data_IF_259415187412
#
_entry.id   IF_259415187412
#
_cell.length_a   1.000
_cell.length_b   1.000
_cell.length_c   1.000
_cell.angle_alpha   90.00
_cell.angle_beta   90.00
_cell.angle_gamma   90.00
#
_symmetry.space_group_name_H-M   'P 1'
#
loop_
_entity.id
_entity.type
_entity.pdbx_description
1 polymer ?
#
# COMPACT_ATOMS: atom_id res chain seq x y z
N UNK A 1 1.66 -31.01 18.14
CA UNK A 1 3.29 -31.18 17.40
C UNK A 1 3.09 -30.65 16.19
N UNK A 2 2.15 -31.81 15.59
CA UNK A 2 1.92 -31.85 13.83
C UNK A 2 1.34 -29.90 13.37
N UNK A 3 0.57 -29.24 13.74
CA UNK A 3 0.08 -28.15 13.77
C UNK A 3 0.62 -26.44 13.49
N UNK A 4 2.13 -27.06 14.36
CA UNK A 4 3.15 -26.16 14.62
C UNK A 4 4.11 -25.92 13.89
N UNK A 5 4.40 -27.30 13.43
CA UNK A 5 5.38 -27.29 12.39
C UNK A 5 4.76 -26.97 10.99
N UNK A 6 3.52 -27.17 10.56
CA UNK A 6 2.58 -26.91 9.48
C UNK A 6 3.12 -25.24 9.52
N UNK A 7 2.50 -24.41 10.19
CA UNK A 7 2.54 -23.15 10.99
C UNK A 7 3.71 -22.62 10.50
N UNK A 8 4.99 -23.03 11.06
CA UNK A 8 6.35 -22.62 10.94
C UNK A 8 6.91 -23.12 9.65
N UNK A 9 6.42 -23.74 8.75
CA UNK A 9 6.27 -24.04 7.19
C UNK A 9 5.99 -22.74 6.54
N UNK A 10 4.25 -23.03 7.22
CA UNK A 10 3.52 -21.46 6.36
C UNK A 10 4.10 -20.19 6.59
N UNK A 11 4.87 -19.70 7.35
CA UNK A 11 5.40 -17.98 7.50
C UNK A 11 6.82 -18.58 7.78
N UNK A 12 7.55 -19.72 6.42
CA UNK A 12 8.87 -19.43 6.23
C UNK A 12 10.06 -19.42 7.16
N UNK A 13 9.41 -20.04 8.35
CA UNK A 13 10.86 -20.72 9.48
C UNK A 13 11.02 -21.16 9.69
N UNK A 14 10.96 -22.67 8.69
CA UNK A 14 11.24 -24.06 8.72
C UNK A 14 12.90 -24.35 9.05
N UNK A 15 14.05 -23.72 8.27
CA UNK A 15 15.14 -23.17 8.51
C UNK A 15 15.93 -22.92 10.08
N UNK A 16 14.73 -22.01 10.51
CA UNK A 16 15.21 -21.51 11.87
C UNK A 16 14.42 -22.18 13.26
N UNK A 17 13.22 -23.23 13.18
CA UNK A 17 12.35 -23.68 13.94
C UNK A 17 13.12 -24.01 15.48
N UNK A 18 14.55 -24.53 15.61
CA UNK A 18 15.17 -24.90 16.60
C UNK A 18 15.85 -23.57 17.00
N UNK A 19 16.26 -22.25 16.50
CA UNK A 19 16.87 -21.32 16.86
C UNK A 19 15.66 -20.37 17.93
N UNK A 20 16.73 -20.48 18.98
CA UNK A 20 15.75 -19.13 20.14
C UNK A 20 15.47 -17.96 19.22
N UNK A 21 13.89 -17.79 19.39
CA UNK A 21 13.81 -16.24 18.87
C UNK A 21 14.51 -14.76 19.44
N UNK A 22 14.88 -15.08 20.02
CA UNK A 22 15.91 -13.76 21.04
C UNK A 22 16.92 -13.42 19.47
N UNK A 23 17.39 -14.38 18.40
CA UNK A 23 17.94 -14.39 17.53
C UNK A 23 17.62 -14.00 16.03
N UNK A 24 16.27 -13.64 16.56
CA UNK A 24 15.48 -13.74 15.32
C UNK A 24 15.88 -12.06 14.85
N UNK A 25 14.97 -11.88 13.71
CA UNK A 25 14.89 -10.44 12.71
C UNK A 25 13.89 -9.71 13.26
N UNK A 26 13.58 -8.61 13.02
CA UNK A 26 12.55 -7.94 13.14
C UNK A 26 11.30 -9.03 12.26
N UNK A 27 11.65 -9.02 11.50
CA UNK A 27 10.51 -9.76 10.43
C UNK A 27 10.19 -11.27 10.66
N UNK A 28 11.39 -11.74 11.34
CA UNK A 28 10.93 -12.98 11.80
C UNK A 28 9.98 -13.38 13.04
N UNK A 29 10.44 -12.18 13.97
CA UNK A 29 9.78 -12.04 15.28
C UNK A 29 8.20 -11.80 14.50
N UNK A 30 7.37 -10.90 13.77
CA UNK A 30 6.37 -10.48 13.43
C UNK A 30 5.71 -12.32 12.70
N UNK A 31 7.09 -12.82 11.99
CA UNK A 31 6.05 -13.84 11.12
C UNK A 31 5.59 -15.17 12.55
N UNK A 32 6.70 -15.23 13.39
CA UNK A 32 6.43 -15.87 14.80
C UNK A 32 5.14 -15.09 15.28
N UNK A 33 5.02 -14.20 15.44
CA UNK A 33 3.36 -13.83 15.90
C UNK A 33 2.32 -14.08 15.08
N UNK A 34 2.02 -14.30 13.53
CA UNK A 34 1.61 -14.51 12.72
C UNK A 34 1.04 -15.95 13.36
N UNK A 35 1.77 -16.68 13.12
CA UNK A 35 2.25 -18.35 13.63
C UNK A 35 1.45 -18.38 14.71
N UNK A 36 1.29 -17.90 15.86
CA UNK A 36 1.23 -17.53 17.27
C UNK A 36 -0.21 -17.06 16.64
N UNK A 37 -0.83 -16.37 16.00
CA UNK A 37 -2.63 -16.32 16.05
C UNK A 37 -2.64 -17.17 15.03
N UNK A 38 -2.63 -17.45 14.14
CA UNK A 38 -2.75 -18.84 13.26
C UNK A 38 -3.66 -19.82 13.76
N UNK A 39 -2.59 -20.35 15.21
CA UNK A 39 -2.65 -21.49 16.22
C UNK A 39 -4.24 -22.04 16.66
N UNK A 40 -4.74 -21.32 16.45
CA UNK A 40 -6.25 -20.50 16.95
C UNK A 40 -7.03 -21.05 15.99
N UNK A 41 -6.72 -20.81 14.55
CA UNK A 41 -7.21 -21.50 13.61
C UNK A 41 -8.73 -19.78 12.99
N UNK A 42 -7.96 -18.62 13.35
CA UNK A 42 -9.19 -17.70 13.14
C UNK A 42 -9.54 -17.32 11.79
N UNK A 43 -10.86 -17.21 11.74
CA UNK A 43 -11.62 -16.76 10.35
C UNK A 43 -11.57 -15.37 10.38
N UNK A 44 -10.94 -14.49 10.98
CA UNK A 44 -10.55 -13.02 10.87
C UNK A 44 -9.47 -12.86 11.45
N UNK A 45 -8.06 -12.25 11.04
CA UNK A 45 -6.86 -11.68 10.98
C UNK A 45 -7.47 -10.16 10.56
N UNK A 46 -6.71 -8.95 12.02
CA UNK A 46 -6.33 -7.84 11.68
C UNK A 46 -4.86 -7.62 11.99
N UNK A 47 -4.42 -6.69 11.73
CA UNK A 47 -2.83 -6.67 10.97
C UNK A 47 -3.02 -5.44 10.73
N UNK A 48 -1.84 -4.55 11.93
CA UNK A 48 -1.97 -3.18 11.91
C UNK A 48 -0.02 -2.69 11.31
N UNK A 49 -0.28 -2.07 10.35
CA UNK A 49 1.39 -1.88 9.72
C UNK A 49 2.34 -3.20 10.13
N UNK A 50 1.96 -3.80 9.64
CA UNK A 50 3.19 -5.17 9.47
C UNK A 50 4.11 -4.90 8.81
N UNK A 51 4.69 -4.62 7.36
CA UNK A 51 5.38 -3.96 6.96
C UNK A 51 6.35 -3.02 7.41
N UNK A 52 6.14 -2.11 8.47
CA UNK A 52 6.99 -1.07 8.87
C UNK A 52 8.18 -1.85 9.45
N UNK A 53 9.67 -0.80 8.99
CA UNK A 53 10.59 -1.36 9.33
C UNK A 53 11.18 -3.07 8.65
N UNK A 54 10.65 -3.31 8.15
CA UNK A 54 11.14 -4.31 7.44
C UNK A 54 11.63 -4.24 6.07
N UNK A 55 12.73 -4.82 5.74
CA UNK A 55 13.39 -4.62 4.60
C UNK A 55 13.05 -5.24 3.24
N UNK A 56 13.54 -4.59 2.07
CA UNK A 56 12.22 -5.30 0.93
C UNK A 56 12.04 -6.32 0.61
N UNK A 57 12.95 -7.40 1.15
CA UNK A 57 12.70 -8.90 0.78
C UNK A 57 11.81 -9.42 1.89
N UNK A 58 12.01 -9.10 2.91
CA UNK A 58 11.31 -9.73 4.21
C UNK A 58 9.58 -8.74 4.05
N UNK A 59 9.49 -7.67 3.56
CA UNK A 59 8.44 -7.09 3.25
C UNK A 59 7.79 -7.60 2.01
N UNK A 60 8.61 -8.02 1.04
CA UNK A 60 7.94 -9.50 -0.06
C UNK A 60 7.30 -10.42 0.02
N UNK A 61 8.16 -10.96 1.30
CA UNK A 61 7.87 -12.43 1.71
C UNK A 61 6.44 -12.17 2.66
N UNK A 62 6.56 -10.94 3.53
CA UNK A 62 5.24 -11.22 4.28
C UNK A 62 4.08 -10.46 3.87
N UNK A 63 4.05 -9.92 2.14
CA UNK A 63 2.64 -9.80 1.69
C UNK A 63 2.62 -11.02 1.21
N UNK A 64 3.22 -11.79 0.72
CA UNK A 64 2.65 -13.45 -0.01
C UNK A 64 2.32 -14.04 0.95
N UNK A 65 2.69 -14.00 2.21
CA UNK A 65 2.24 -14.78 3.03
C UNK A 65 0.89 -14.34 3.57
N UNK A 66 0.67 -12.91 4.09
CA UNK A 66 -0.70 -12.11 3.86
C UNK A 66 -1.58 -12.87 2.68
N UNK A 67 -1.34 -12.56 1.31
CA UNK A 67 -2.57 -12.76 0.36
C UNK A 67 -2.66 -14.54 0.29
N UNK A 68 -1.69 -15.05 0.78
CA UNK A 68 -1.39 -16.96 0.87
C UNK A 68 -3.15 -16.49 2.41
N UNK A 69 -2.68 -16.10 3.05
CA UNK A 69 -4.17 -16.50 4.15
C UNK A 69 -5.19 -16.04 3.94
N UNK A 70 -5.45 -14.84 2.78
CA UNK A 70 -6.76 -14.21 2.17
C UNK A 70 -7.55 -15.07 1.25
N UNK A 71 -6.56 -16.71 0.84
CA UNK A 71 -7.80 -17.72 0.10
C UNK A 71 -8.99 -17.95 1.17
N UNK A 72 -8.48 -18.62 2.65
CA UNK A 72 -9.47 -19.30 3.61
C UNK A 72 -9.93 -18.07 4.64
N UNK A 73 -9.61 -17.34 5.10
CA UNK A 73 -9.88 -16.62 5.82
C UNK A 73 -9.89 -14.81 5.48
N UNK A 74 -10.84 -13.93 6.47
CA UNK A 74 -10.92 -13.18 6.20
C UNK A 74 -9.40 -12.00 6.56
N UNK A 75 -8.85 -11.13 5.92
CA UNK A 75 -7.37 -10.55 6.48
C UNK A 75 -7.62 -8.74 6.65
N UNK A 76 -7.88 -8.32 7.38
CA UNK A 76 -7.81 -6.83 7.75
C UNK A 76 -6.35 -6.54 7.46
N UNK A 77 -5.97 -5.56 6.86
CA UNK A 77 -4.09 -4.81 6.70
C UNK A 77 -4.72 -3.57 6.51
N UNK A 78 -4.18 -2.62 7.88
CA UNK A 78 -4.01 -0.92 7.94
C UNK A 78 -2.68 -1.01 7.47
N UNK A 79 -2.12 -0.12 6.47
CA UNK A 79 -1.29 0.48 5.82
C UNK A 79 -1.32 1.78 4.97
N UNK A 80 -0.10 2.79 4.97
CA UNK A 80 -0.26 4.02 4.87
C UNK A 80 0.81 3.83 3.38
N UNK A 81 1.01 2.52 3.20
CA UNK A 81 1.67 2.28 1.51
C UNK A 81 0.91 1.23 0.76
N UNK A 82 0.77 2.36 -0.59
CA UNK A 82 -0.02 2.10 -1.29
C UNK A 82 0.31 0.84 -2.40
N UNK A 83 1.73 0.61 -2.28
CA UNK A 83 2.49 -0.68 -3.27
C UNK A 83 2.01 -2.17 -2.53
N UNK A 84 2.03 -1.60 -0.97
CA UNK A 84 1.45 -3.31 -0.28
C UNK A 84 -0.26 -3.49 -0.80
N UNK A 85 -1.08 -2.52 -1.02
CA UNK A 85 -2.25 -2.55 -1.20
C UNK A 85 -2.72 -3.09 -2.27
N UNK A 86 -1.80 -2.64 -3.16
CA UNK A 86 -1.74 -2.84 -4.71
C UNK A 86 -1.71 -4.18 -5.32
N UNK A 87 -0.48 -5.15 -4.31
CA UNK A 87 -0.67 -6.46 -4.40
C UNK A 87 -1.04 -7.40 -3.84
N UNK A 88 -1.74 -7.07 -2.38
CA UNK A 88 -2.50 -7.86 -1.47
C UNK A 88 -3.71 -7.94 -1.72
N UNK A 89 -4.52 -6.62 -1.49
CA UNK A 89 -5.80 -6.40 -1.61
C UNK A 89 -6.68 -6.03 -2.60
N UNK A 90 -7.75 -6.87 -2.74
CA UNK A 90 -8.94 -6.81 -4.06
C UNK A 90 -9.79 -5.56 -3.76
N UNK A 91 -9.55 -5.41 -2.39
CA UNK A 91 -10.41 -4.44 -1.59
C UNK A 91 -10.20 -3.46 -0.30
N UNK A 92 -10.05 -1.89 -1.03
CA UNK A 92 -9.72 -1.39 0.38
C UNK A 92 -10.89 -0.09 0.34
N UNK A 93 -10.44 0.46 1.90
CA UNK A 93 -11.12 1.58 2.53
C UNK A 93 -9.84 2.69 2.85
N UNK A 94 -10.35 3.67 2.28
CA UNK A 94 -9.33 4.98 2.33
C UNK A 94 -10.24 5.51 3.55
N UNK A 95 -9.16 5.68 4.81
CA UNK A 95 -9.95 6.84 5.72
C UNK A 95 -9.03 7.92 6.06
N UNK A 96 -10.01 9.15 6.06
CA UNK A 96 -9.51 10.22 6.55
C UNK A 96 -9.96 11.08 7.54
N UNK A 97 -9.27 11.66 8.59
CA UNK A 97 -10.23 11.99 9.62
C UNK A 97 -11.28 11.21 10.15
N UNK A 98 -11.42 9.90 10.40
CA UNK A 98 -12.11 9.42 11.23
C UNK A 98 -13.47 8.82 10.28
N UNK A 99 -13.39 9.03 9.49
CA UNK A 99 -14.45 9.15 8.03
C UNK A 99 -14.31 8.16 6.94
N UNK A 100 -14.39 7.52 6.58
CA UNK A 100 -14.14 6.75 5.06
C UNK A 100 -14.53 7.45 4.24
N UNK A 101 -13.64 7.55 3.26
CA UNK A 101 -13.38 8.44 1.90
C UNK A 101 -13.99 7.41 0.49
N UNK A 102 -13.50 6.16 0.86
CA UNK A 102 -13.55 5.08 -0.08
C UNK A 102 -13.81 3.83 0.58
N UNK A 103 -14.82 3.48 -0.23
CA UNK A 103 -15.01 1.47 0.37
C UNK A 103 -15.56 1.04 -0.90
N UNK A 104 -14.21 0.32 -1.27
CA UNK A 104 -14.53 -0.58 -2.95
C UNK A 104 -13.35 -1.17 -3.13
N UNK A 105 -13.47 -2.10 -4.46
CA UNK A 105 -12.08 -3.01 -5.26
C UNK A 105 -11.38 -1.68 -5.06
N UNK A 106 -10.21 -2.75 -4.96
CA UNK A 106 -8.79 -1.56 -4.96
C UNK A 106 -8.88 -1.00 -6.71
N UNK A 107 -9.17 -2.05 -7.80
CA UNK A 107 -8.61 -1.27 -9.21
C UNK A 107 -9.37 -0.06 -9.37
N UNK A 108 -10.77 0.51 -8.85
CA UNK A 108 -11.57 1.88 -9.35
C UNK A 108 -11.16 2.81 -8.89
N UNK A 109 -9.51 2.78 -7.72
CA UNK A 109 -9.44 3.58 -7.11
C UNK A 109 -8.89 4.64 -8.01
N UNK A 110 -8.41 3.89 -9.05
CA UNK A 110 -7.43 4.87 -10.37
C UNK A 110 -8.36 5.79 -11.18
N UNK A 111 -9.61 5.42 -11.00
CA UNK A 111 -11.04 5.82 -12.07
C UNK A 111 -11.36 7.72 -10.82
N UNK A 112 -11.09 7.58 -10.09
CA UNK A 112 -10.75 8.75 -9.28
C UNK A 112 -9.64 10.29 -10.14
N UNK A 113 -8.85 9.61 -10.31
CA UNK A 113 -7.85 10.41 -11.23
C UNK A 113 -8.12 10.24 -12.71
N UNK A 114 -8.81 9.57 -13.61
CA UNK A 114 -9.01 9.56 -14.57
C UNK A 114 -9.31 10.94 -15.10
N UNK A 115 -8.90 11.37 -16.50
CA UNK A 115 -8.53 12.54 -16.90
C UNK A 115 -8.40 13.51 -16.58
N UNK A 116 -7.34 13.31 -15.23
CA UNK A 116 -6.94 14.46 -14.71
C UNK A 116 -5.42 14.35 -13.89
N UNK A 117 -4.79 13.53 -14.70
CA UNK A 117 -3.06 13.52 -14.26
C UNK A 117 -2.28 13.76 -15.70
N UNK A 118 -1.62 14.53 -15.77
CA UNK A 118 -0.51 14.89 -16.73
C UNK A 118 0.77 15.38 -16.23
N UNK A 119 1.55 14.99 -16.99
CA UNK A 119 3.39 15.11 -16.50
C UNK A 119 3.68 16.60 -16.95
N UNK A 120 4.46 17.07 -16.39
CA UNK A 120 4.82 18.63 -16.73
C UNK A 120 5.96 18.45 -17.66
N UNK A 121 6.38 19.36 -18.74
CA UNK A 121 7.80 19.55 -19.21
C UNK A 121 8.43 19.91 -18.12
N UNK A 122 9.87 19.82 -17.80
CA UNK A 122 11.01 19.85 -17.11
C UNK A 122 10.73 21.26 -16.76
N UNK A 123 10.93 21.89 -15.63
CA UNK A 123 10.95 23.38 -15.22
C UNK A 123 12.02 23.61 -14.07
N UNK A 124 12.33 24.55 -13.61
CA UNK A 124 13.40 25.04 -12.73
C UNK A 124 12.12 25.60 -11.24
N UNK A 125 10.76 26.04 -11.82
CA UNK A 125 9.81 26.50 -10.93
C UNK A 125 8.72 25.72 -10.59
N UNK A 126 8.25 25.58 -9.19
CA UNK A 126 6.94 24.50 -8.94
C UNK A 126 5.96 24.45 -10.04
N UNK A 127 5.03 23.49 -9.87
CA UNK A 127 3.82 23.95 -10.64
C UNK A 127 2.94 25.13 -9.62
N UNK A 128 1.64 25.67 -10.43
CA UNK A 128 1.33 26.84 -9.33
C UNK A 128 0.18 26.54 -8.40
N UNK A 129 -0.15 27.03 -7.51
CA UNK A 129 -0.88 26.25 -6.47
C UNK A 129 -2.45 25.97 -7.38
N UNK A 130 -2.72 24.82 -6.40
CA UNK A 130 -4.04 24.49 -6.51
C UNK A 130 -4.15 22.93 -7.17
N UNK A 131 -2.86 22.55 -7.77
CA UNK A 131 -2.56 21.64 -8.42
C UNK A 131 -2.18 20.59 -7.18
N UNK A 132 -2.53 19.29 -7.42
CA UNK A 132 -1.96 17.97 -6.41
C UNK A 132 -0.95 17.92 -7.08
N UNK A 133 0.88 17.58 -6.53
CA UNK A 133 1.95 17.02 -7.10
C UNK A 133 1.98 15.82 -6.43
N UNK A 134 2.15 14.83 -7.34
CA UNK A 134 1.68 13.32 -6.94
C UNK A 134 3.41 12.74 -6.79
N UNK A 135 4.09 13.05 -7.75
CA UNK A 135 5.43 12.85 -7.77
C UNK A 135 6.38 14.08 -8.52
N UNK A 136 7.65 13.74 -8.37
CA UNK A 136 8.27 15.47 -8.99
C UNK A 136 9.77 14.11 -9.43
N UNK A 137 10.31 14.21 -10.82
CA UNK A 137 11.61 13.71 -11.41
C UNK A 137 12.45 14.61 -11.84
N UNK A 138 13.41 14.64 -11.08
CA UNK A 138 15.11 15.44 -11.40
C UNK A 138 15.07 14.94 -12.80
N UNK A 139 15.44 15.86 -14.02
CA UNK A 139 16.12 15.61 -14.87
C UNK A 139 17.46 16.72 -15.14
N UNK A 140 18.13 16.54 -15.89
CA UNK A 140 19.44 17.33 -16.55
C UNK A 140 18.70 18.91 -16.99
N UNK A 141 17.36 19.17 -17.20
CA UNK A 141 16.67 20.18 -18.06
C UNK A 141 15.85 20.49 -16.69
N UNK A 142 15.79 20.25 -15.60
CA UNK A 142 14.75 20.69 -14.56
C UNK A 142 14.03 19.62 -14.22
N UNK A 143 12.70 19.99 -13.32
CA UNK A 143 11.92 19.08 -12.58
C UNK A 143 10.73 18.68 -13.47
N UNK A 144 10.39 17.36 -13.31
CA UNK A 144 9.00 17.22 -14.32
C UNK A 144 8.19 16.55 -13.80
N UNK A 145 7.11 17.33 -13.21
CA UNK A 145 5.75 17.26 -11.87
C UNK A 145 5.22 16.15 -12.77
N UNK A 146 4.52 15.07 -11.69
CA UNK A 146 3.04 14.79 -11.94
C UNK A 146 2.23 15.42 -11.08
N UNK A 147 1.28 15.73 -11.98
CA UNK A 147 0.27 16.94 -11.06
C UNK A 147 -1.11 15.89 -11.67
N UNK A 148 -1.95 16.43 -10.79
CA UNK A 148 -3.17 16.01 -10.92
C UNK A 148 -4.00 17.30 -11.21
N UNK A 149 -4.82 17.67 -11.92
CA UNK A 149 -5.73 19.11 -12.33
C UNK A 149 -6.81 18.99 -13.11
N UNK A 150 -7.57 19.77 -13.26
CA UNK A 150 -8.46 19.50 -14.17
C UNK A 150 -8.57 20.61 -15.54
N UNK A 151 -7.45 21.36 -15.09
CA UNK A 151 -6.63 22.52 -15.70
C UNK A 151 -5.12 22.33 -16.34
N UNK A 152 -4.85 21.79 -17.27
CA UNK A 152 -3.46 21.03 -17.06
C UNK A 152 -2.58 22.37 -17.51
N UNK A 153 -1.22 22.66 -16.72
CA UNK A 153 -0.45 23.39 -17.87
C UNK A 153 -0.26 23.56 -19.32
N UNK A 154 0.47 23.96 -19.78
CA UNK A 154 0.64 24.70 -21.50
C UNK A 154 1.56 23.61 -21.36
N UNK A 155 1.21 22.57 -22.43
CA UNK A 155 2.81 21.47 -23.00
C UNK A 155 2.48 20.43 -21.61
N UNK A 156 1.77 20.32 -20.67
CA UNK A 156 1.92 18.98 -20.30
C UNK A 156 1.41 18.11 -20.97
N UNK A 157 1.71 16.51 -20.19
CA UNK A 157 1.49 15.93 -21.31
C UNK A 157 0.41 15.04 -20.83
N UNK A 158 -0.67 14.31 -21.11
CA UNK A 158 -1.85 13.06 -20.54
C UNK A 158 -0.65 12.22 -19.87
N UNK A 159 -1.43 11.60 -18.53
CA UNK A 159 -1.07 10.33 -18.33
C UNK A 159 -1.99 9.15 -18.02
N UNK A 160 -2.02 8.05 -17.61
CA UNK A 160 -2.69 6.60 -17.48
C UNK A 160 -2.87 7.13 -15.98
N UNK A 161 -3.91 6.92 -15.24
CA UNK A 161 -3.73 7.09 -13.73
C UNK A 161 -2.74 5.61 -12.94
N UNK A 162 -2.46 5.76 -11.58
CA UNK A 162 -2.01 4.86 -10.93
C UNK A 162 -2.82 5.36 -9.45
N UNK A 163 -2.63 4.01 -8.42
CA UNK A 163 -3.48 4.02 -7.34
C UNK A 163 -3.22 5.17 -6.49
N UNK A 164 -2.19 5.64 -6.75
CA UNK A 164 -1.32 6.47 -5.90
C UNK A 164 -2.15 8.55 -6.29
N UNK A 165 -2.36 8.21 -7.35
CA UNK A 165 -3.67 9.65 -7.55
C UNK A 165 -4.41 9.42 -7.45
N UNK A 166 -5.39 8.36 -7.70
CA UNK A 166 -6.62 8.32 -6.88
C UNK A 166 -6.82 8.47 -5.68
N UNK A 167 -5.88 7.56 -4.95
CA UNK A 167 -5.81 7.73 -3.12
C UNK A 167 -5.57 9.48 -3.10
N UNK A 168 -4.50 9.88 -3.26
CA UNK A 168 -4.41 11.40 -3.37
C UNK A 168 -5.38 12.31 -3.66
N UNK A 169 -6.36 12.13 -4.66
CA UNK A 169 -7.68 12.51 -4.91
C UNK A 169 -8.50 12.96 -4.19
N UNK A 170 -8.81 11.48 -3.29
CA UNK A 170 -9.82 11.01 -2.31
C UNK A 170 -9.00 11.83 -0.83
N UNK A 171 -8.52 11.96 -0.79
CA UNK A 171 -7.35 12.66 0.27
C UNK A 171 -7.14 14.41 0.26
N UNK A 172 -6.73 14.57 -1.01
CA UNK A 172 -7.15 16.24 -1.49
C UNK A 172 -8.43 16.60 -1.01
N UNK A 173 -9.48 16.08 -2.22
CA UNK A 173 -10.94 16.77 -1.93
C UNK A 173 -11.47 16.99 -0.88
N UNK A 174 -12.00 17.91 -0.48
CA UNK A 174 -12.92 18.87 1.00
C UNK A 174 -14.61 17.40 0.80
N UNK A 175 -14.63 16.97 1.85
CA UNK A 175 -16.01 16.63 1.56
C UNK A 175 -16.89 17.46 1.92
N UNK A 176 -17.01 18.70 1.95
CA UNK A 176 -17.79 20.17 1.97
C UNK A 176 -18.18 20.76 1.07
N UNK A 177 -18.75 20.13 -0.14
CA UNK A 177 -19.54 21.05 -1.05
C UNK A 177 -20.95 20.05 -1.40
N UNK A 178 -21.45 19.42 -0.50
CA UNK A 178 -22.68 19.41 -0.63
C UNK A 178 -24.00 19.29 0.60
#
# INVERSE_FOLDING_TARGET
MRQAHELIERVGLTDVADRRIGGFSGGMRRRVGIAQALMADPRLIIVDEPTAGLDPEERMRFRTLLAGLGGDRTVILSTHILDDIAQTCPYVFVLRQGRIRYDGPTEHLTEHATGRVWLTQPSNTPPPAGMIVANAVTTARGVCYRVITDTPPADAHPMDPTLEDGYMVLIEEHPDQH
#
